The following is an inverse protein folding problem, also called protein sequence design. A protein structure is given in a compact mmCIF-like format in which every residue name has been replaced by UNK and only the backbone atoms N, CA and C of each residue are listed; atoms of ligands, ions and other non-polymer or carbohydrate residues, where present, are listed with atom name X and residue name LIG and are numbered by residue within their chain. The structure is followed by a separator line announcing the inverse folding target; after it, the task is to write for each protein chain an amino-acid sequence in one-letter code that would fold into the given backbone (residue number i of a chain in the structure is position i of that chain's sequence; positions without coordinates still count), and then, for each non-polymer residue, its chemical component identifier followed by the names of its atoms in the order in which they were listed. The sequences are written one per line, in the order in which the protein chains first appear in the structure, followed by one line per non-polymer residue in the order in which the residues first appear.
data_IF_195918449572
#
_entry.id   IF_195918449572
#
_cell.length_a   1.000
_cell.length_b   1.000
_cell.length_c   1.000
_cell.angle_alpha   90.00
_cell.angle_beta   90.00
_cell.angle_gamma   90.00
#
_symmetry.space_group_name_H-M   'P 1'
#
loop_
_entity.id
_entity.type
_entity.pdbx_description
1 polymer ?
#
# COMPACT_ATOMS: atom_id res chain seq x y z
N UNK A 1 -27.26 -35.18 10.12
CA UNK A 1 -26.28 -34.91 10.66
C UNK A 1 -25.70 -33.80 10.31
N UNK A 2 -25.76 -33.02 11.70
CA UNK A 2 -24.90 -31.94 11.66
C UNK A 2 -23.31 -31.52 11.12
N UNK A 3 -22.46 -30.76 10.22
CA UNK A 3 -21.26 -30.04 11.04
C UNK A 3 -21.33 -28.30 10.47
N UNK A 4 -21.52 -27.81 11.29
CA UNK A 4 -21.40 -26.12 10.95
C UNK A 4 -20.61 -25.96 9.74
N UNK A 5 -20.20 -24.84 9.24
CA UNK A 5 -19.43 -24.34 8.44
C UNK A 5 -19.51 -22.67 8.25
N UNK A 6 -19.28 -21.89 9.20
CA UNK A 6 -19.90 -20.42 9.05
C UNK A 6 -19.30 -19.86 7.97
N UNK A 7 -19.49 -20.07 6.75
CA UNK A 7 -18.96 -19.03 5.24
C UNK A 7 -19.20 -17.30 5.99
N UNK A 8 -18.26 -16.85 6.50
CA UNK A 8 -18.22 -15.10 6.29
C UNK A 8 -18.24 -14.47 5.19
N UNK A 9 -19.46 -14.01 5.12
CA UNK A 9 -19.58 -13.73 3.24
C UNK A 9 -18.43 -13.31 2.74
N UNK A 10 -17.85 -13.54 1.74
CA UNK A 10 -16.31 -13.06 1.20
C UNK A 10 -16.46 -12.08 0.94
N UNK A 11 -15.72 -11.41 1.38
CA UNK A 11 -15.07 -9.58 1.16
C UNK A 11 -14.41 -10.01 -0.32
N UNK A 12 -15.04 -9.67 -1.48
CA UNK A 12 -15.04 -9.10 -3.04
C UNK A 12 -13.54 -8.21 -2.34
N UNK A 13 -12.94 -8.83 -2.47
CA UNK A 13 -11.27 -7.95 -2.24
C UNK A 13 -11.27 -7.26 -3.63
N UNK A 14 -11.94 -6.06 -3.20
CA UNK A 14 -11.80 -4.97 -4.65
C UNK A 14 -10.56 -4.45 -5.08
N UNK A 15 -9.88 -5.30 -6.06
CA UNK A 15 -8.65 -4.95 -6.45
C UNK A 15 -8.54 -3.48 -6.47
N UNK A 16 -7.96 -3.06 -6.20
CA UNK A 16 -7.98 -1.19 -6.37
C UNK A 16 -6.86 -1.11 -7.26
N UNK A 17 -7.13 -1.16 -8.63
CA UNK A 17 -5.16 -0.60 -10.28
C UNK A 17 -5.05 0.36 -9.32
N UNK A 18 -3.93 0.23 -9.01
CA UNK A 18 -2.98 1.72 -9.26
C UNK A 18 -2.70 2.06 -10.70
N UNK A 19 -3.13 3.47 -10.84
CA UNK A 19 -2.49 4.25 -11.93
C UNK A 19 -1.25 4.72 -11.93
N UNK A 20 -1.20 5.71 -12.42
CA UNK A 20 0.06 6.06 -12.69
C UNK A 20 -0.16 7.32 -11.95
N UNK A 21 -0.46 7.97 -11.81
CA UNK A 21 -0.71 8.79 -11.28
C UNK A 21 -0.43 8.50 -9.20
N UNK A 22 -0.83 7.72 -9.17
CA UNK A 22 -0.67 7.18 -7.29
C UNK A 22 0.52 6.74 -7.49
N UNK A 23 1.26 5.88 -8.48
CA UNK A 23 2.37 5.55 -9.02
C UNK A 23 3.64 6.58 -8.55
N UNK A 24 2.91 7.99 -9.16
CA UNK A 24 4.04 9.00 -9.10
C UNK A 24 4.04 9.61 -7.47
N UNK A 25 3.24 9.42 -6.78
CA UNK A 25 2.66 9.98 -5.60
C UNK A 25 3.30 9.28 -5.03
N UNK A 26 3.67 8.15 -4.49
CA UNK A 26 4.27 6.67 -4.07
C UNK A 26 5.59 6.94 -4.13
N UNK A 27 6.17 7.17 -5.50
CA UNK A 27 7.38 7.33 -5.72
C UNK A 27 8.02 8.46 -5.23
N UNK A 28 7.59 9.63 -4.96
CA UNK A 28 7.98 10.84 -4.35
C UNK A 28 7.89 10.78 -3.10
N UNK A 29 6.50 10.43 -2.51
CA UNK A 29 6.77 10.54 -0.93
C UNK A 29 7.61 9.42 -0.38
N UNK A 30 7.94 8.59 -0.93
CA UNK A 30 9.29 7.71 -0.47
C UNK A 30 10.57 8.08 -0.71
N UNK A 31 10.85 8.58 -1.21
CA UNK A 31 12.05 9.55 -1.60
C UNK A 31 12.14 10.94 -0.65
N UNK A 32 11.17 11.70 -0.13
CA UNK A 32 11.06 12.06 1.16
C UNK A 32 11.37 11.49 2.09
N UNK A 33 11.06 9.93 2.43
CA UNK A 33 11.00 9.23 3.57
C UNK A 33 12.54 8.82 3.55
N UNK A 34 13.37 8.63 2.39
CA UNK A 34 14.56 8.59 2.48
C UNK A 34 15.14 9.59 3.19
N UNK A 35 15.17 10.65 2.92
CA UNK A 35 15.59 11.77 3.95
C UNK A 35 15.14 11.78 5.06
N UNK A 36 14.25 11.77 5.24
CA UNK A 36 13.80 11.70 6.82
C UNK A 36 14.69 10.27 7.74
N UNK A 37 15.39 9.34 6.80
CA UNK A 37 15.77 7.87 7.50
C UNK A 37 14.94 6.83 8.07
N UNK A 38 13.64 6.93 6.95
CA UNK A 38 12.42 5.88 6.83
C UNK A 38 12.57 4.73 6.55
N UNK A 39 13.84 5.02 5.77
CA UNK A 39 14.24 3.83 4.42
C UNK A 39 15.26 2.98 5.94
N UNK A 40 14.69 1.62 6.16
CA UNK A 40 15.95 0.54 7.12
C UNK A 40 16.62 -0.29 5.89
N UNK A 41 17.59 -1.14 6.51
CA UNK A 41 18.42 -1.89 5.38
C UNK A 41 17.41 -2.67 4.93
N UNK A 42 16.43 -3.40 5.28
CA UNK A 42 15.64 -4.18 4.88
C UNK A 42 14.35 -3.77 4.04
N UNK A 43 13.56 -3.21 4.95
CA UNK A 43 12.13 -2.08 4.64
C UNK A 43 12.53 -1.06 4.82
N UNK A 44 10.83 -0.44 4.62
CA UNK A 44 10.88 0.91 4.96
C UNK A 44 9.91 0.51 6.23
N UNK A 45 10.00 1.88 7.12
CA UNK A 45 9.65 1.88 8.40
C UNK A 45 7.85 2.08 7.95
N UNK A 46 7.36 1.76 9.53
CA UNK A 46 5.67 1.96 9.19
C UNK A 46 5.62 3.71 8.73
N UNK A 47 6.28 4.92 9.58
CA UNK A 47 6.10 5.90 9.23
C UNK A 47 5.80 5.99 7.66
N UNK A 48 7.20 5.71 6.89
CA UNK A 48 7.01 6.06 5.17
C UNK A 48 6.19 5.51 4.82
N UNK A 49 5.27 4.30 5.11
CA UNK A 49 3.80 3.54 4.19
C UNK A 49 2.73 4.65 4.76
N UNK A 50 2.97 4.81 6.11
CA UNK A 50 1.69 5.96 6.55
C UNK A 50 1.55 7.14 6.23
N UNK A 51 3.02 7.92 5.36
CA UNK A 51 3.13 9.05 5.32
C UNK A 51 2.52 8.99 3.44
N UNK A 52 2.91 7.83 2.87
CA UNK A 52 1.94 7.88 1.71
C UNK A 52 0.31 7.42 1.73
N UNK A 53 0.18 6.98 2.46
CA UNK A 53 -1.63 7.13 2.65
C UNK A 53 -1.92 8.14 2.98
N UNK A 54 -1.92 9.20 3.69
CA UNK A 54 -1.54 10.38 3.78
C UNK A 54 -2.05 10.96 2.85
N UNK A 55 -0.97 11.14 2.05
CA UNK A 55 -1.20 12.09 0.59
C UNK A 55 -1.78 11.18 -0.33
N UNK A 56 -2.09 10.09 -0.42
CA UNK A 56 -3.32 9.25 -1.83
C UNK A 56 -4.20 10.08 -0.92
N UNK A 57 -4.59 10.20 0.51
CA UNK A 57 -5.92 10.35 0.91
C UNK A 57 -6.42 12.01 0.59
N UNK A 58 -5.22 12.58 0.55
CA UNK A 58 -5.21 14.02 0.81
C UNK A 58 -5.79 14.44 -0.45
N UNK A 59 -4.63 14.24 -1.69
CA UNK A 59 -4.77 14.73 -3.15
C UNK A 59 -5.94 13.95 -3.29
N UNK A 60 -6.10 12.84 -3.48
CA UNK A 60 -7.32 12.01 -4.40
C UNK A 60 -8.44 11.50 -4.03
N UNK A 61 -8.64 11.98 -2.15
CA UNK A 61 -9.59 11.74 -2.20
C UNK A 61 -9.77 10.19 -1.59
N UNK A 62 -8.96 9.04 -1.80
CA UNK A 62 -8.84 7.83 -1.91
C UNK A 62 -8.74 7.19 -0.74
N UNK A 63 -9.38 5.91 -0.29
CA UNK A 63 -9.62 5.38 0.71
C UNK A 63 -8.64 4.43 0.35
N UNK A 64 -6.94 3.90 1.05
CA UNK A 64 -6.28 2.88 0.94
C UNK A 64 -5.69 3.31 2.27
N UNK A 65 -5.46 1.73 2.77
CA UNK A 65 -4.71 1.00 3.68
C UNK A 65 -3.21 1.23 3.13
N UNK A 66 -2.29 1.06 4.41
CA UNK A 66 -1.32 1.27 4.71
C UNK A 66 -0.58 -0.56 3.64
N UNK A 67 -1.23 -1.33 4.12
CA UNK A 67 -1.02 -2.82 2.96
C UNK A 67 -1.36 -2.64 1.94
N UNK A 68 -2.40 -1.32 1.38
CA UNK A 68 -1.92 -1.50 0.08
C UNK A 68 -1.16 -0.78 -0.62
N UNK A 69 -0.19 -0.47 0.25
CA UNK A 69 1.43 0.64 -0.41
C UNK A 69 1.88 -0.34 -0.16
N UNK A 70 1.93 -1.48 0.84
CA UNK A 70 2.72 -2.58 0.63
C UNK A 70 2.73 -3.50 -0.32
N UNK A 71 1.36 -3.75 -0.31
CA UNK A 71 1.46 -4.79 -1.86
C UNK A 71 2.00 -4.37 -2.92
N UNK A 72 1.66 -2.69 -3.61
CA UNK A 72 2.08 -2.15 -4.59
C UNK A 72 4.03 -2.33 -4.45
N UNK A 73 4.23 -2.00 -3.27
CA UNK A 73 5.57 -1.94 -3.81
C UNK A 73 6.63 -3.27 -3.60
N UNK A 74 5.65 -4.19 -3.16
CA UNK A 74 6.02 -5.68 -3.23
C UNK A 74 5.56 -6.40 -4.99
N UNK A 75 4.74 -5.67 -5.67
CA UNK A 75 4.19 -5.86 -6.96
C UNK A 75 5.26 -4.81 -8.04
N UNK A 76 6.08 -4.15 -7.33
CA UNK A 76 7.08 -3.30 -7.67
C UNK A 76 8.64 -4.04 -8.11
N UNK A 77 8.73 -4.12 -7.17
CA UNK A 77 9.85 -5.28 -6.66
C UNK A 77 10.06 -6.72 -7.73
N UNK A 78 8.60 -7.13 -7.83
CA UNK A 78 8.70 -8.82 -8.87
C UNK A 78 8.80 -8.25 -9.94
N UNK A 79 8.55 -6.61 -10.50
CA UNK A 79 8.54 -6.64 -11.56
C UNK A 79 9.95 -5.87 -12.16
N UNK A 80 10.87 -5.68 -11.58
CA UNK A 80 12.05 -4.94 -11.77
C UNK A 80 13.13 -5.60 -10.86
N UNK A 81 12.98 -7.37 -10.31
CA UNK A 81 13.79 -7.89 -10.16
C UNK A 81 13.87 -8.86 -10.86
#
# INVERSE_FOLDING_TARGET
MKRQGSILPGKSRVYRQWDSHMDKILSRVLLDQIVQRNKGDGDWKTQAYQAVVDQLRTDLAINVTRDNVKNRLRAWKKRYE
#
